data_IF_617396154249
#
_entry.id   IF_617396154249
#
_cell.length_a   1.000
_cell.length_b   1.000
_cell.length_c   1.000
_cell.angle_alpha   90.00
_cell.angle_beta   90.00
_cell.angle_gamma   90.00
#
_symmetry.space_group_name_H-M   'P 1'
#
loop_
_entity.id
_entity.type
_entity.pdbx_description
1 polymer ?
#
# COMPACT_ATOMS: atom_id res chain seq x y z
N UNK A 1 -1.50 -14.14 18.49
CA UNK A 1 -0.69 -13.05 18.07
C UNK A 1 -0.17 -13.47 16.73
N UNK A 2 0.66 -14.62 16.79
CA UNK A 2 1.31 -15.03 15.81
C UNK A 2 0.79 -15.18 13.80
N UNK A 3 -0.85 -15.22 13.97
CA UNK A 3 -1.54 -14.90 12.97
C UNK A 3 -1.28 -13.58 12.65
N UNK A 4 -1.42 -12.62 13.15
CA UNK A 4 -1.34 -11.07 12.66
C UNK A 4 -0.89 -11.16 12.13
N UNK A 5 0.84 -11.31 12.88
CA UNK A 5 2.21 -10.90 11.98
C UNK A 5 2.28 -11.58 10.54
N UNK A 6 1.73 -12.89 10.64
CA UNK A 6 2.24 -13.51 9.00
C UNK A 6 1.02 -13.04 8.08
N UNK A 7 -0.23 -12.56 8.42
CA UNK A 7 -1.14 -11.70 7.58
C UNK A 7 -0.82 -10.35 7.35
N UNK A 8 0.18 -9.83 7.75
CA UNK A 8 0.43 -8.28 8.22
C UNK A 8 2.03 -8.03 6.89
N UNK A 9 2.74 -9.41 7.22
CA UNK A 9 3.68 -9.51 6.46
C UNK A 9 3.05 -9.97 4.99
N UNK A 10 2.39 -10.49 5.26
CA UNK A 10 1.34 -11.48 3.02
C UNK A 10 1.27 -10.09 2.54
N UNK A 11 0.63 -9.34 3.51
CA UNK A 11 -0.02 -7.85 2.55
C UNK A 11 0.90 -7.05 2.54
N UNK A 12 2.01 -6.68 3.17
CA UNK A 12 2.98 -6.07 3.04
C UNK A 12 4.00 -6.52 1.60
N UNK A 13 4.29 -7.77 1.44
CA UNK A 13 5.03 -8.47 0.61
C UNK A 13 3.87 -8.06 -0.57
N UNK A 14 2.74 -8.15 -0.92
CA UNK A 14 1.77 -8.07 -1.34
C UNK A 14 1.72 -6.78 -2.58
N UNK A 15 1.36 -5.96 -1.28
CA UNK A 15 2.08 -4.14 -2.01
C UNK A 15 3.39 -3.70 -2.33
N UNK A 16 4.37 -4.98 -1.78
CA UNK A 16 5.53 -4.53 -2.26
C UNK A 16 5.62 -4.64 -3.37
N UNK A 17 5.33 -6.11 -4.03
CA UNK A 17 5.07 -6.74 -5.60
C UNK A 17 3.88 -5.56 -6.35
N UNK A 18 3.28 -4.93 -5.62
CA UNK A 18 2.14 -3.93 -6.39
C UNK A 18 3.08 -3.13 -7.42
N UNK A 19 4.29 -2.64 -7.00
CA UNK A 19 5.12 -1.62 -7.80
C UNK A 19 5.98 -1.63 -9.05
N UNK A 20 5.76 -3.51 -8.83
CA UNK A 20 6.06 -3.67 -10.34
C UNK A 20 5.02 -4.05 -11.25
N UNK A 21 3.85 -4.28 -11.18
CA UNK A 21 2.40 -4.44 -11.87
C UNK A 21 2.31 -3.06 -12.30
N UNK A 22 2.56 -2.00 -11.03
CA UNK A 22 2.04 -0.46 -11.37
C UNK A 22 2.82 0.05 -12.48
N UNK A 23 4.06 -0.09 -12.02
CA UNK A 23 5.22 0.97 -13.25
C UNK A 23 5.03 -0.61 -14.80
N UNK A 24 4.23 -1.89 -14.84
CA UNK A 24 4.52 -2.49 -15.91
C UNK A 24 3.19 -1.22 -16.97
N UNK A 25 2.13 -1.23 -16.41
CA UNK A 25 0.36 -0.23 -16.31
C UNK A 25 1.27 1.05 -17.16
N UNK A 26 1.99 1.58 -16.19
CA UNK A 26 2.05 3.04 -16.43
C UNK A 26 2.96 3.20 -17.98
N UNK A 27 3.80 2.15 -18.15
CA UNK A 27 4.91 2.61 -18.79
C UNK A 27 4.31 1.89 -20.11
N UNK A 28 3.08 1.22 -20.04
CA UNK A 28 2.13 0.61 -21.44
C UNK A 28 1.10 1.86 -21.99
N UNK A 29 0.23 2.25 -20.96
CA UNK A 29 -0.33 3.31 -21.28
C UNK A 29 0.51 4.70 -21.58
N UNK A 30 0.97 5.13 -20.41
CA UNK A 30 1.84 6.28 -20.87
C UNK A 30 1.23 7.70 -20.60
N UNK A 31 0.61 7.35 -19.70
CA UNK A 31 -0.23 8.46 -19.25
C UNK A 31 -0.01 10.26 -19.11
N UNK A 32 -0.81 11.12 -19.62
CA UNK A 32 -0.30 12.47 -19.61
C UNK A 32 -0.45 12.63 -17.90
N UNK A 33 -1.89 12.43 -17.06
CA UNK A 33 -2.34 12.58 -15.77
C UNK A 33 -1.90 11.19 -15.37
N UNK A 34 -1.14 11.77 -13.89
CA UNK A 34 -1.23 9.76 -12.96
C UNK A 34 -1.72 10.44 -11.70
N UNK A 35 -3.00 9.82 -11.47
CA UNK A 35 -3.26 9.78 -9.93
C UNK A 35 -2.70 8.42 -9.26
N UNK A 36 -2.43 8.98 -8.18
CA UNK A 36 -1.53 7.68 -7.27
C UNK A 36 -2.72 8.15 -5.82
N UNK A 37 -3.03 7.11 -5.42
CA UNK A 37 -4.02 6.84 -4.06
C UNK A 37 -3.16 5.61 -3.24
N UNK A 38 -2.52 6.34 -1.89
CA UNK A 38 -1.67 5.90 -1.22
C UNK A 38 -2.50 5.06 -0.22
N UNK A 39 -2.39 4.23 0.51
CA UNK A 39 -3.17 3.47 1.61
C UNK A 39 -2.58 3.40 2.58
N UNK A 40 -3.10 3.68 3.91
CA UNK A 40 -2.23 3.25 5.30
C UNK A 40 -1.78 1.93 5.06
N UNK A 41 -0.65 1.55 5.46
CA UNK A 41 -0.62 0.33 6.02
C UNK A 41 0.21 0.80 6.74
N UNK A 42 -0.66 -0.32 7.86
CA UNK A 42 -0.07 -0.22 9.37
C UNK A 42 1.34 -0.05 10.18
N UNK A 43 1.51 1.05 10.44
CA UNK A 43 2.88 1.55 10.56
C UNK A 43 3.63 0.01 11.72
N UNK A 44 2.97 -0.64 12.28
CA UNK A 44 3.26 -1.52 12.82
C UNK A 44 4.58 -2.90 12.56
N UNK A 45 4.33 -2.22 10.78
CA UNK A 45 5.19 -3.36 9.73
C UNK A 45 6.69 -2.65 9.53
N UNK A 46 6.84 -1.20 9.57
CA UNK A 46 8.22 -0.80 9.80
C UNK A 46 8.54 -1.41 11.39
N UNK A 47 9.76 -2.46 11.20
CA UNK A 47 10.17 -2.68 12.58
C UNK A 47 10.73 -1.71 13.20
N UNK A 48 10.33 -1.77 14.72
CA UNK A 48 10.82 -0.66 15.06
C UNK A 48 12.67 -1.07 15.42
N UNK A 49 13.05 -0.51 14.02
CA UNK A 49 14.46 -0.41 14.49
C UNK A 49 14.78 1.46 14.66
N UNK A 50 15.53 1.30 16.08
CA UNK A 50 15.35 2.92 16.83
C UNK A 50 15.95 3.64 15.68
N UNK A 51 16.07 3.50 14.76
CA UNK A 51 17.16 4.43 13.72
C UNK A 51 15.93 5.66 12.30
N UNK A 52 16.37 6.97 12.49
CA UNK A 52 15.93 7.23 11.52
C UNK A 52 16.18 6.97 9.86
N UNK A 53 16.85 5.93 10.37
CA UNK A 53 17.34 5.61 8.69
C UNK A 53 15.91 4.68 7.85
N UNK A 54 15.87 4.05 8.54
CA UNK A 54 14.54 2.91 8.16
C UNK A 54 13.66 3.53 7.31
N UNK A 55 13.35 4.66 7.89
CA UNK A 55 12.15 6.05 7.43
C UNK A 55 12.54 6.45 6.33
N UNK A 56 14.44 7.11 6.43
CA UNK A 56 14.48 7.85 5.37
C UNK A 56 15.00 6.77 4.12
N UNK A 57 14.76 5.34 4.49
CA UNK A 57 14.95 4.21 3.41
C UNK A 57 13.76 4.28 2.56
N UNK A 58 12.45 4.36 3.11
CA UNK A 58 10.68 4.01 2.36
C UNK A 58 11.02 5.62 1.94
N UNK A 59 11.29 6.47 2.82
CA UNK A 59 10.81 7.95 1.81
C UNK A 59 11.99 7.86 0.62
N UNK A 60 13.09 7.51 0.43
CA UNK A 60 14.08 7.60 -0.37
C UNK A 60 13.38 6.57 -1.55
N UNK A 61 13.29 5.51 -1.21
CA UNK A 61 12.10 4.15 -2.15
C UNK A 61 11.06 4.96 -3.05
N UNK A 62 10.28 5.67 -2.29
CA UNK A 62 9.37 5.98 -2.28
C UNK A 62 9.74 7.19 -3.57
N UNK A 63 10.35 8.09 -3.44
CA UNK A 63 10.91 9.51 -3.98
C UNK A 63 11.83 8.75 -5.27
N UNK A 64 12.24 8.23 -4.88
CA UNK A 64 12.95 7.30 -6.55
C UNK A 64 12.22 6.78 -6.99
N UNK A 65 11.16 5.84 -6.48
CA UNK A 65 9.55 5.47 -7.68
C UNK A 65 8.51 6.50 -8.19
N UNK A 66 8.90 7.61 -7.78
CA UNK A 66 8.38 8.59 -8.24
C UNK A 66 8.93 9.50 -9.23
N UNK A 67 10.38 9.21 -9.00
CA UNK A 67 11.56 10.14 -10.36
C UNK A 67 11.16 9.12 -11.51
N UNK A 68 10.78 7.85 -10.96
CA UNK A 68 11.06 7.06 -12.38
C UNK A 68 9.61 7.20 -13.25
N UNK A 69 8.43 7.28 -12.38
CA UNK A 69 7.09 7.82 -13.09
C UNK A 69 6.85 8.99 -13.89
N UNK A 70 7.75 9.88 -13.55
CA UNK A 70 7.71 11.19 -13.73
C UNK A 70 8.95 11.27 -14.92
N UNK A 71 9.44 10.25 -15.51
CA UNK A 71 9.81 10.32 -16.82
C UNK A 71 9.00 9.49 -17.61
N UNK A 72 7.93 9.22 -17.13
CA UNK A 72 7.21 8.26 -18.34
C UNK A 72 5.86 9.18 -18.69
N UNK A 73 5.43 9.29 -17.41
CA UNK A 73 4.05 10.77 -17.49
C UNK A 73 4.19 12.15 -17.76
N UNK A 74 3.98 12.55 -18.84
CA UNK A 74 3.91 13.69 -19.44
C UNK A 74 3.64 14.68 -19.23
N UNK A 75 2.64 15.28 -18.56
CA UNK A 75 2.04 16.42 -17.34
C UNK A 75 2.02 16.29 -15.76
N UNK A 76 1.49 15.34 -15.69
CA UNK A 76 1.18 16.28 -13.97
C UNK A 76 1.24 14.51 -13.36
N UNK A 77 1.50 14.04 -11.83
CA UNK A 77 1.14 13.34 -11.16
C UNK A 77 0.92 13.70 -10.02
N UNK A 78 -0.64 12.85 -9.78
CA UNK A 78 -0.77 13.72 -8.43
C UNK A 78 -1.05 13.17 -7.34
N UNK A 79 -0.38 12.98 -6.22
CA UNK A 79 -0.03 11.60 -5.06
C UNK A 79 -1.27 12.69 -3.98
N UNK A 80 -2.71 11.72 -3.69
CA UNK A 80 -3.14 11.83 -2.81
C UNK A 80 -2.85 11.12 -1.48
N UNK A 81 -3.82 12.19 -0.73
CA UNK A 81 -3.82 11.36 0.89
C UNK A 81 -3.92 10.21 0.79
N UNK A 82 -3.63 9.82 1.96
CA UNK A 82 -4.29 8.05 2.35
C UNK A 82 -5.28 8.35 3.20
N UNK A 83 -7.14 7.12 2.39
CA UNK A 83 -8.22 7.07 2.68
C UNK A 83 -8.19 7.00 4.79
N UNK A 84 -8.29 7.76 5.28
CA UNK A 84 -8.39 7.37 6.85
C UNK A 84 -8.89 5.99 6.75
N UNK A 85 -7.96 4.98 7.89
CA UNK A 85 -8.58 3.78 8.46
C UNK A 85 -10.10 3.81 8.62
N UNK A 86 -10.68 3.35 8.84
CA UNK A 86 -11.98 2.68 9.54
C UNK A 86 -11.80 2.43 10.71
N UNK A 87 -13.14 3.03 11.78
CA UNK A 87 -12.65 2.87 13.12
C UNK A 87 -12.76 1.29 12.68
N UNK A 88 -11.58 0.56 14.36
CA UNK A 88 -11.83 -0.81 14.58
C UNK A 88 -13.21 -1.20 14.98
N UNK A 89 -13.96 -0.63 15.07
CA UNK A 89 -15.19 -1.32 15.54
C UNK A 89 -16.36 -1.19 14.19
N UNK A 90 -15.80 -0.54 13.03
CA UNK A 90 -16.59 -0.72 11.85
C UNK A 90 -15.82 -2.18 10.84
N UNK A 91 -14.60 -2.35 11.34
CA UNK A 91 -13.81 -3.29 10.35
C UNK A 91 -14.43 -4.48 11.05
N UNK A 92 -14.29 -4.68 12.34
CA UNK A 92 -15.06 -5.92 13.13
C UNK A 92 -16.58 -6.36 12.90
N UNK A 93 -17.30 -4.87 12.77
CA UNK A 93 -18.77 -5.35 11.95
C UNK A 93 -19.11 -5.74 10.84
N UNK A 94 -17.92 -5.29 9.86
CA UNK A 94 -17.94 -5.65 8.13
C UNK A 94 -17.04 -6.93 8.68
N UNK A 95 -16.19 -7.28 8.95
CA UNK A 95 -15.61 -8.83 8.90
C UNK A 95 -16.49 -10.12 9.63
N UNK A 96 -17.37 -9.55 10.67
CA UNK A 96 -18.60 -10.00 11.35
C UNK A 96 -19.79 -10.66 9.91
N UNK A 97 -19.76 -9.13 9.51
CA UNK A 97 -20.98 -9.46 8.19
C UNK A 97 -20.11 -10.17 7.43
N UNK A 98 -18.97 -10.47 6.59
CA UNK A 98 -18.63 -11.35 5.99
C UNK A 98 -18.49 -12.61 6.29
N UNK A 99 -18.40 -13.12 7.15
CA UNK A 99 -18.26 -14.79 7.63
C UNK A 99 -19.49 -14.99 7.51
N UNK A 100 -20.85 -14.63 8.23
CA UNK A 100 -22.08 -14.92 8.14
C UNK A 100 -22.55 -15.03 6.95
N UNK A 101 -22.08 -14.09 5.63
CA UNK A 101 -22.62 -14.56 4.23
C UNK A 101 -21.94 -15.30 3.58
N UNK A 102 -20.27 -15.37 3.74
CA UNK A 102 -19.63 -16.18 3.22
C UNK A 102 -18.95 -17.32 4.46
N UNK A 103 -19.51 -18.29 4.88
CA UNK A 103 -19.05 -19.35 5.59
C UNK A 103 -17.66 -19.69 5.31
N UNK A 104 -16.49 -19.50 5.27
CA UNK A 104 -15.61 -20.42 5.38
C UNK A 104 -15.58 -21.66 5.71
N UNK A 105 -16.09 -22.34 4.64
CA UNK A 105 -16.30 -24.27 5.15
C UNK A 105 -14.69 -24.34 5.50
N UNK A 106 -14.81 -25.33 6.25
CA UNK A 106 -13.54 -25.93 7.12
C UNK A 106 -13.26 -27.14 6.26
#
# INVERSE_FOLDING_TARGET
MACNALTIERQYNHCRKSDILFNKVVREYKPNVLFILSRYTDMFAVPETNSTSASENIVKEAANSLRKLSRIVTDHIFVLNAIPQPHAAFISKCDQSLREHHPINP
#
